data_IF_417686441012
#
_entry.id   IF_417686441012
#
_cell.length_a   1.000
_cell.length_b   1.000
_cell.length_c   1.000
_cell.angle_alpha   90.00
_cell.angle_beta   90.00
_cell.angle_gamma   90.00
#
_symmetry.space_group_name_H-M   'P 1'
#
loop_
_entity.id
_entity.type
_entity.pdbx_description
1 polymer ?
#
# COMPACT_ATOMS: atom_id res chain seq x y z
N UNK A 1 -0.16 15.18 -9.20
CA UNK A 1 -0.50 14.11 -10.19
C UNK A 1 0.34 15.04 -11.67
N UNK A 2 -0.38 16.13 -12.12
CA UNK A 2 0.02 16.82 -13.35
C UNK A 2 1.38 17.63 -12.69
N UNK A 3 1.61 17.96 -12.02
CA UNK A 3 2.55 18.51 -11.23
C UNK A 3 3.76 17.56 -10.88
N UNK A 4 3.64 16.13 -10.83
CA UNK A 4 4.20 15.11 -10.51
C UNK A 4 4.83 14.12 -11.81
N UNK A 5 3.82 14.22 -12.94
CA UNK A 5 3.82 13.01 -14.01
C UNK A 5 3.86 13.81 -15.34
N UNK A 6 3.28 14.76 -15.28
CA UNK A 6 2.80 15.94 -16.48
C UNK A 6 1.69 15.51 -16.90
N UNK A 7 1.70 15.95 -18.03
CA UNK A 7 0.40 15.70 -18.98
C UNK A 7 0.15 14.29 -19.48
N UNK A 8 1.41 13.74 -19.10
CA UNK A 8 1.31 11.97 -19.58
C UNK A 8 0.64 11.40 -18.95
N UNK A 9 0.24 11.47 -17.21
CA UNK A 9 -0.09 10.45 -16.27
C UNK A 9 0.74 9.58 -15.75
N UNK A 10 -0.03 8.39 -15.23
CA UNK A 10 1.29 7.65 -14.98
C UNK A 10 1.06 6.07 -15.41
N UNK A 11 2.40 5.78 -15.87
CA UNK A 11 2.58 4.18 -16.69
C UNK A 11 2.49 3.22 -15.75
N UNK A 12 2.85 3.31 -14.75
CA UNK A 12 2.39 2.10 -13.63
C UNK A 12 1.63 2.73 -12.42
N UNK A 13 0.66 2.06 -11.89
CA UNK A 13 0.13 2.43 -10.55
C UNK A 13 -0.02 1.05 -9.81
N UNK A 14 0.46 1.22 -8.42
CA UNK A 14 0.59 0.10 -7.31
C UNK A 14 -0.86 0.72 -6.65
N UNK A 15 -1.91 -0.31 -6.40
CA UNK A 15 -2.88 0.41 -5.27
C UNK A 15 -2.64 -0.63 -4.12
N UNK A 16 -1.91 -0.55 -3.41
CA UNK A 16 -1.57 -0.83 -1.85
C UNK A 16 -3.20 -0.29 -1.19
N UNK A 17 -3.96 0.34 -1.30
CA UNK A 17 -5.05 0.62 -0.19
C UNK A 17 -6.42 -0.06 -0.28
N UNK A 18 -6.55 -0.68 -1.30
CA UNK A 18 -7.79 -1.49 -2.05
C UNK A 18 -9.29 -1.22 -1.57
N UNK A 19 -9.57 -0.17 -1.95
CA UNK A 19 -11.33 0.45 -1.96
C UNK A 19 -11.63 1.16 -3.06
N UNK A 20 -12.74 1.33 -3.19
CA UNK A 20 -13.02 2.11 -4.35
C UNK A 20 -12.59 3.42 -4.53
N UNK A 21 -12.27 4.39 -3.46
CA UNK A 21 -11.35 5.35 -4.03
C UNK A 21 -10.37 5.51 -4.70
N UNK A 22 -9.53 4.66 -3.99
CA UNK A 22 -8.43 4.54 -5.07
C UNK A 22 -8.23 4.04 -5.87
N UNK A 23 -9.21 2.66 -6.11
CA UNK A 23 -9.23 2.18 -7.63
C UNK A 23 -10.10 2.76 -8.66
N UNK A 24 -10.50 3.83 -7.77
CA UNK A 24 -11.79 5.11 -9.10
C UNK A 24 -10.46 5.92 -9.34
N UNK A 25 -9.21 6.35 -8.48
CA UNK A 25 -7.88 7.28 -8.60
C UNK A 25 -7.31 6.65 -9.70
N UNK A 26 -6.86 5.14 -9.26
CA UNK A 26 -6.19 4.72 -10.16
C UNK A 26 -6.29 4.84 -11.78
N UNK A 27 -7.90 4.38 -12.11
CA UNK A 27 -8.21 4.15 -13.40
C UNK A 27 -7.93 5.47 -13.94
N UNK A 28 -8.37 6.73 -12.93
CA UNK A 28 -8.29 8.37 -14.09
C UNK A 28 -7.06 8.36 -13.92
N UNK A 29 -6.22 8.26 -13.08
CA UNK A 29 -4.97 8.90 -13.40
C UNK A 29 -4.02 7.91 -14.02
N UNK A 30 -4.43 6.59 -14.82
CA UNK A 30 -3.65 5.80 -15.58
C UNK A 30 -3.71 6.51 -16.80
N UNK A 31 -2.47 6.24 -17.25
CA UNK A 31 -1.97 6.75 -18.88
C UNK A 31 -2.70 5.63 -19.26
N UNK A 32 -3.06 5.76 -20.93
CA UNK A 32 -3.66 4.83 -21.96
C UNK A 32 -2.47 3.78 -22.26
N UNK A 33 -2.71 2.61 -22.34
CA UNK A 33 -1.99 1.55 -22.39
C UNK A 33 -1.34 1.32 -21.08
N UNK A 34 -1.82 1.75 -19.68
CA UNK A 34 -0.54 1.55 -18.49
C UNK A 34 -1.01 0.53 -18.04
N UNK A 35 -0.54 -0.49 -16.61
CA UNK A 35 -0.67 -0.96 -15.83
C UNK A 35 -1.18 -0.31 -14.44
N UNK A 36 -2.43 -1.21 -13.86
CA UNK A 36 -2.50 -1.06 -12.71
C UNK A 36 -1.85 -2.40 -12.04
N UNK A 37 -1.89 -2.60 -10.85
CA UNK A 37 -0.95 -3.79 -9.91
C UNK A 37 -2.22 -3.41 -8.56
N UNK A 38 -2.78 -4.38 -8.60
CA UNK A 38 -3.45 -4.41 -7.47
C UNK A 38 -2.61 -4.99 -6.33
N UNK A 39 -2.04 -4.61 -5.34
CA UNK A 39 -1.24 -4.92 -4.09
C UNK A 39 -2.09 -5.44 -3.27
N UNK A 40 -2.79 -4.64 -2.70
CA UNK A 40 -4.22 -4.49 -1.48
C UNK A 40 -5.19 -5.89 -1.16
N UNK A 41 -5.24 -6.14 -0.01
CA UNK A 41 -6.38 -6.99 -0.25
C UNK A 41 -7.67 -5.93 0.14
N UNK A 42 -8.65 -5.78 -0.61
CA UNK A 42 -9.72 -5.31 -0.83
C UNK A 42 -10.56 -6.26 0.15
N UNK A 43 -11.71 -5.65 1.24
CA UNK A 43 -12.26 -6.36 1.68
C UNK A 43 -13.83 -6.82 1.32
N UNK A 44 -14.42 -6.13 0.35
CA UNK A 44 -14.90 -6.61 -0.89
C UNK A 44 -15.27 -6.41 -2.08
N UNK A 45 -16.14 -6.52 -2.62
CA UNK A 45 -16.03 -5.98 -3.96
C UNK A 45 -15.66 -4.34 -4.18
N UNK A 46 -14.83 -3.96 -5.41
CA UNK A 46 -15.00 -3.19 -6.02
C UNK A 46 -15.52 -2.55 -6.91
N UNK A 47 -15.82 -1.07 -7.53
CA UNK A 47 -16.17 -0.54 -8.10
C UNK A 47 -15.47 -0.21 -9.39
N UNK A 48 -15.42 -0.64 -10.44
CA UNK A 48 -14.53 -0.36 -11.59
C UNK A 48 -15.33 0.26 -12.71
N UNK A 49 -14.60 1.43 -13.55
CA UNK A 49 -15.72 2.07 -14.32
C UNK A 49 -14.50 1.48 -15.75
N UNK A 50 -14.99 0.00 -16.13
CA UNK A 50 -14.39 -1.04 -17.10
C UNK A 50 -15.03 -0.17 -18.52
N UNK A 51 -15.87 0.91 -18.54
CA UNK A 51 -15.70 1.92 -19.90
C UNK A 51 -14.25 2.56 -19.92
N UNK A 52 -14.04 3.05 -19.22
CA UNK A 52 -12.52 4.06 -19.01
C UNK A 52 -11.48 3.09 -18.76
N UNK A 53 -11.57 2.28 -18.75
CA UNK A 53 -10.59 0.71 -18.54
C UNK A 53 -10.20 0.43 -19.73
N UNK A 54 -11.79 0.19 -20.25
CA UNK A 54 -11.45 -0.66 -21.82
C UNK A 54 -11.30 0.63 -22.76
N UNK A 55 -11.62 1.53 -22.64
CA UNK A 55 -11.24 2.69 -23.82
C UNK A 55 -9.54 3.48 -23.68
N UNK A 56 -9.22 3.07 -22.65
CA UNK A 56 -8.02 3.34 -21.98
C UNK A 56 -6.79 2.25 -22.21
N UNK A 57 -7.43 1.63 -22.46
CA UNK A 57 -6.34 -0.50 -23.07
C UNK A 57 -5.65 -0.76 -21.94
N UNK A 58 -6.09 -0.47 -20.90
CA UNK A 58 -5.49 -0.64 -19.29
C UNK A 58 -5.41 -2.06 -19.20
N UNK A 59 -4.37 -2.24 -18.64
CA UNK A 59 -3.88 -3.46 -18.00
C UNK A 59 -4.16 -3.88 -16.23
N UNK A 60 -4.86 -4.44 -16.06
CA UNK A 60 -5.32 -4.77 -14.18
C UNK A 60 -4.79 -5.88 -14.39
N UNK A 61 -3.69 -6.04 -13.47
CA UNK A 61 -3.23 -6.96 -12.78
C UNK A 61 -2.66 -6.94 -11.36
N UNK A 62 -3.10 -8.50 -10.72
CA UNK A 62 -3.60 -8.47 -9.00
C UNK A 62 -1.87 -9.20 -8.81
N UNK A 63 -1.57 -9.18 -7.37
CA UNK A 63 -0.57 -9.72 -6.79
C UNK A 63 -1.00 -10.36 -5.36
N UNK A 64 -0.48 -11.21 -4.96
CA UNK A 64 -0.66 -11.81 -3.90
C UNK A 64 0.56 -12.79 -3.18
N UNK A 65 0.77 -12.26 -1.28
CA UNK A 65 1.85 -12.48 -1.08
C UNK A 65 3.26 -12.74 -1.45
N UNK A 66 3.91 -12.80 -0.98
CA UNK A 66 5.43 -12.82 -1.17
C UNK A 66 6.24 -13.87 -1.23
N UNK A 67 7.23 -14.18 -2.67
CA UNK A 67 8.06 -15.16 -2.50
C UNK A 67 9.46 -15.15 -1.69
N UNK A 68 9.96 -16.26 -1.83
CA UNK A 68 10.50 -16.71 -0.81
C UNK A 68 12.13 -15.51 -0.75
N UNK A 69 11.96 -15.22 -2.52
CA UNK A 69 13.48 -13.99 -2.87
C UNK A 69 12.87 -12.95 -2.02
N UNK A 70 11.61 -12.55 -2.39
CA UNK A 70 11.32 -10.98 -2.15
C UNK A 70 11.78 -10.78 -0.61
N UNK A 71 11.55 -11.83 0.39
CA UNK A 71 12.31 -11.90 1.67
C UNK A 71 13.71 -11.47 1.69
N UNK A 72 14.06 -12.02 1.10
CA UNK A 72 15.72 -12.38 1.23
C UNK A 72 16.21 -10.72 0.34
N UNK A 73 15.32 -10.57 -0.57
CA UNK A 73 15.83 -8.88 -1.29
C UNK A 73 15.25 -7.91 -0.25
N UNK A 74 14.16 -7.90 0.59
CA UNK A 74 13.59 -7.04 1.23
C UNK A 74 15.28 -6.50 2.65
N UNK A 75 15.27 -7.83 3.29
CA UNK A 75 16.13 -7.84 4.28
C UNK A 75 17.71 -7.77 3.98
N UNK A 76 18.30 -7.98 2.62
CA UNK A 76 19.43 -6.91 1.79
C UNK A 76 19.23 -5.81 2.33
N UNK A 77 18.16 -5.21 1.42
CA UNK A 77 17.90 -3.66 0.90
C UNK A 77 17.76 -3.08 2.23
N UNK A 78 17.19 -3.58 3.28
CA UNK A 78 17.04 -2.76 4.37
C UNK A 78 18.75 -2.66 5.47
N UNK A 79 19.70 -3.94 5.14
CA UNK A 79 20.79 -4.00 5.71
C UNK A 79 22.04 -2.88 4.78
N UNK A 80 21.58 -2.97 3.48
CA UNK A 80 22.24 -1.98 2.74
C UNK A 80 21.81 -0.53 3.00
N UNK A 81 21.17 -0.19 3.98
CA UNK A 81 20.62 0.91 4.24
C UNK A 81 19.64 1.80 2.58
N UNK A 82 18.84 0.92 1.92
CA UNK A 82 18.53 1.38 0.91
C UNK A 82 16.95 1.59 1.17
N UNK A 83 16.24 0.71 2.41
CA UNK A 83 15.05 1.19 2.89
C UNK A 83 15.45 1.53 4.15
N UNK A 84 14.52 2.66 4.73
CA UNK A 84 14.68 2.84 5.89
C UNK A 84 12.93 2.90 6.71
N UNK A 85 12.88 1.95 7.26
CA UNK A 85 12.05 1.31 8.19
C UNK A 85 11.40 1.85 9.52
N UNK A 86 12.46 2.41 9.80
CA UNK A 86 12.08 3.08 11.27
C UNK A 86 10.90 4.64 11.73
N UNK A 87 11.07 5.30 10.44
CA UNK A 87 10.63 6.27 10.65
C UNK A 87 8.95 5.68 10.22
N UNK A 88 8.63 4.33 9.59
CA UNK A 88 7.36 3.75 9.71
C UNK A 88 6.67 3.50 10.70
N UNK A 89 7.32 3.57 12.18
CA UNK A 89 6.84 3.09 13.11
C UNK A 89 6.46 4.15 14.25
N UNK A 90 4.84 4.44 14.21
CA UNK A 90 4.59 5.51 15.08
C UNK A 90 4.09 5.38 16.31
N UNK A 91 4.21 4.17 16.56
CA UNK A 91 4.19 4.12 18.34
C UNK A 91 4.91 2.48 18.68
N UNK A 92 5.34 2.24 20.05
CA UNK A 92 5.59 0.69 20.25
C UNK A 92 4.89 0.68 21.86
N UNK A 93 4.82 -0.79 22.29
CA UNK A 93 4.15 -0.68 23.18
C UNK A 93 5.08 -2.01 23.82
N UNK A 94 4.46 -2.26 25.34
CA UNK A 94 5.15 -3.85 26.02
C UNK A 94 3.86 -4.61 25.41
N UNK A 95 4.26 -6.12 25.48
CA UNK A 95 3.51 -6.99 25.21
C UNK A 95 1.63 -7.03 26.75
N UNK A 96 2.35 -6.68 27.39
CA UNK A 96 1.16 -6.31 28.71
C UNK A 96 -0.13 -5.26 28.15
N UNK A 97 -0.18 -4.56 27.03
CA UNK A 97 -0.39 -3.17 26.82
C UNK A 97 -1.52 -3.39 25.41
N UNK A 98 -1.19 -4.68 25.17
CA UNK A 98 -1.27 -5.03 23.75
C UNK A 98 -2.71 -4.38 23.09
N UNK A 99 -3.42 -4.63 24.72
CA UNK A 99 -5.14 -3.74 24.06
C UNK A 99 -4.72 -2.59 23.81
N UNK A 100 -3.87 -1.81 24.40
CA UNK A 100 -3.92 -0.42 24.09
C UNK A 100 -3.41 0.35 23.03
N UNK A 101 -2.44 -0.63 21.96
CA UNK A 101 -2.10 -0.28 20.75
C UNK A 101 -3.01 -0.31 20.29
N UNK A 102 -4.24 -1.45 19.95
CA UNK A 102 -5.39 -1.64 19.18
C UNK A 102 -6.23 -0.53 19.39
N UNK A 103 -6.07 0.01 20.29
CA UNK A 103 -7.26 1.40 20.77
C UNK A 103 -6.12 2.59 20.61
N UNK A 104 -5.17 2.62 20.46
CA UNK A 104 -4.55 3.72 20.23
C UNK A 104 -4.23 3.54 18.61
N UNK A 105 -4.16 2.56 17.04
CA UNK A 105 -4.16 2.39 16.49
C UNK A 105 -5.40 3.55 15.72
N UNK A 106 -7.15 2.66 16.91
CA UNK A 106 -8.53 3.27 16.54
C UNK A 106 -8.18 4.76 16.62
N UNK A 107 -7.84 5.53 17.72
CA UNK A 107 -8.13 6.78 17.78
C UNK A 107 -6.91 7.81 17.16
N UNK A 108 -5.97 7.58 16.26
CA UNK A 108 -5.04 8.06 16.06
C UNK A 108 -4.92 7.54 14.54
N UNK A 109 -5.75 6.92 13.78
CA UNK A 109 -5.76 6.67 12.08
C UNK A 109 -5.21 7.24 11.09
N UNK A 110 -5.32 8.48 11.38
CA UNK A 110 -4.59 9.61 10.45
C UNK A 110 -3.32 9.34 10.28
N UNK A 111 -2.66 9.50 11.84
CA UNK A 111 -1.48 9.28 11.85
C UNK A 111 -0.37 8.20 12.46
N UNK A 112 -1.07 6.95 12.41
CA UNK A 112 -0.63 5.78 12.49
C UNK A 112 -0.45 5.01 11.25
N UNK A 113 0.94 4.34 11.15
CA UNK A 113 1.06 4.21 10.26
C UNK A 113 1.61 2.32 10.58
N UNK A 114 2.36 2.40 11.20
CA UNK A 114 2.85 0.83 11.99
C UNK A 114 3.42 1.08 13.48
N UNK A 115 2.71 0.18 14.06
CA UNK A 115 2.48 0.12 15.89
C UNK A 115 3.08 -1.17 15.69
N UNK A 116 4.08 -1.24 17.29
CA UNK A 116 4.81 -2.26 17.34
C UNK A 116 4.51 -3.03 18.46
N UNK A 117 4.24 -4.01 18.88
CA UNK A 117 4.39 -4.64 20.46
C UNK A 117 5.80 -5.53 20.78
N UNK A 118 6.06 -4.54 21.68
CA UNK A 118 7.33 -5.85 22.21
C UNK A 118 7.17 -6.80 23.23
N UNK A 119 7.51 -8.37 22.54
CA UNK A 119 6.67 -9.23 23.33
C UNK A 119 8.31 -9.59 24.26
N UNK A 120 9.12 -9.11 24.56
CA UNK A 120 9.88 -9.21 24.81
C UNK A 120 10.04 -7.94 26.50
N UNK A 121 9.91 -7.26 26.28
CA UNK A 121 9.19 -6.40 27.76
C UNK A 121 7.91 -7.06 28.33
N UNK A 122 8.40 -7.65 29.59
CA UNK A 122 7.71 -8.47 30.50
C UNK A 122 6.56 -7.33 31.33
#
# INVERSE_FOLDING_TARGET
MVEAFGPDKAHVIYDCAGNNITMGQAIKYARKGSVIVLVAVFAGMAEIDLAVANDHELDIKSTMMYRHDDYVDGIRLVNEGKVHLRPLISKTFAFKDYLKAYQYIDDNRETTMKVIINVQEK
#
